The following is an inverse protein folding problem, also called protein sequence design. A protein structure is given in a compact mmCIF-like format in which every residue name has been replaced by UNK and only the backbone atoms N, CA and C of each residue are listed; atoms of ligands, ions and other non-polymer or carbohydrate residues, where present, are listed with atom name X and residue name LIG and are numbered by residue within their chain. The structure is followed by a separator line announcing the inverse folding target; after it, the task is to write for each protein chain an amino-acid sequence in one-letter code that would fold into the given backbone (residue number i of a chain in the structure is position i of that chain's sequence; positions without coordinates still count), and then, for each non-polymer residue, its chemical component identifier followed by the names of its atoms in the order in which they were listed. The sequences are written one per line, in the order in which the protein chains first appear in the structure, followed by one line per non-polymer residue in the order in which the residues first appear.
data_IF_120576182346
#
_entry.id   IF_120576182346
#
_cell.length_a   1.000
_cell.length_b   1.000
_cell.length_c   1.000
_cell.angle_alpha   90.00
_cell.angle_beta   90.00
_cell.angle_gamma   90.00
#
_symmetry.space_group_name_H-M   'P 1'
#
loop_
_entity.id
_entity.type
_entity.pdbx_description
1 polymer ?
#
# COMPACT_ATOMS: atom_id res chain seq x y z
N UNK A 1 30.13 24.36 -4.34
CA UNK A 1 29.02 24.29 -4.91
C UNK A 1 28.35 23.46 -3.95
N UNK A 2 27.11 24.28 -3.36
CA UNK A 2 26.43 23.81 -2.36
C UNK A 2 25.21 22.04 -2.84
N UNK A 3 25.49 20.96 -2.43
CA UNK A 3 24.38 20.18 -2.70
C UNK A 3 23.09 20.80 -3.41
N UNK A 4 22.92 21.02 -3.89
CA UNK A 4 21.44 20.93 -3.71
C UNK A 4 20.45 19.78 -4.06
N UNK A 5 20.49 19.49 -2.60
CA UNK A 5 18.95 18.64 -2.28
C UNK A 5 17.48 18.85 -2.88
N UNK A 6 17.70 17.82 -3.63
CA UNK A 6 15.84 18.04 -3.93
C UNK A 6 14.95 17.88 -3.20
N UNK A 7 14.01 18.27 -3.00
CA UNK A 7 12.83 18.04 -1.66
C UNK A 7 12.58 16.85 -2.08
N UNK A 8 12.50 16.39 -0.88
CA UNK A 8 11.67 14.64 -1.21
C UNK A 8 10.15 14.75 -1.85
N UNK A 9 9.45 15.56 -1.77
CA UNK A 9 8.13 15.84 -2.55
C UNK A 9 8.43 15.98 -4.62
N UNK A 10 9.48 16.67 -4.63
CA UNK A 10 10.50 16.58 -5.55
C UNK A 10 10.81 15.57 -6.39
N UNK A 11 11.23 14.79 -5.81
CA UNK A 11 11.59 12.99 -6.16
C UNK A 11 10.56 12.40 -6.00
N UNK A 12 9.79 12.30 -4.93
CA UNK A 12 8.52 11.36 -4.96
C UNK A 12 7.80 11.52 -6.11
N UNK A 13 7.19 13.01 -6.58
CA UNK A 13 6.48 13.33 -8.57
C UNK A 13 7.59 12.54 -9.23
N UNK A 14 8.92 12.82 -9.65
CA UNK A 14 9.72 12.53 -10.52
C UNK A 14 9.68 10.78 -10.57
N UNK A 15 9.78 10.35 -9.05
CA UNK A 15 9.76 8.52 -9.67
C UNK A 15 8.18 7.92 -10.06
N UNK A 16 7.48 8.35 -9.20
CA UNK A 16 5.84 8.26 -9.30
C UNK A 16 5.75 8.26 -11.41
N UNK A 17 6.12 9.36 -12.16
CA UNK A 17 6.00 9.93 -13.14
C UNK A 17 6.48 8.68 -14.31
N UNK A 18 7.95 8.45 -13.75
CA UNK A 18 8.82 7.71 -14.58
C UNK A 18 7.69 6.20 -14.51
N UNK A 19 7.74 5.44 -13.16
CA UNK A 19 6.65 4.58 -12.79
C UNK A 19 5.86 4.49 -13.75
N UNK A 20 4.91 5.28 -13.69
CA UNK A 20 3.35 5.43 -14.72
C UNK A 20 4.20 5.34 -16.42
N UNK A 21 5.19 5.98 -16.55
CA UNK A 21 5.62 5.88 -18.12
C UNK A 21 6.11 4.53 -18.92
N UNK A 22 6.67 4.25 -17.49
CA UNK A 22 8.15 2.69 -18.00
C UNK A 22 7.38 1.54 -17.39
N UNK A 23 7.08 1.11 -15.92
CA UNK A 23 6.47 0.15 -15.48
C UNK A 23 4.92 -0.07 -15.46
N UNK A 24 3.78 0.90 -15.43
CA UNK A 24 2.82 0.70 -16.05
C UNK A 24 2.16 0.49 -16.93
N UNK A 25 2.90 1.00 -18.07
CA UNK A 25 3.10 0.71 -19.71
C UNK A 25 3.03 -0.36 -20.26
N UNK A 26 4.36 -1.30 -19.22
CA UNK A 26 4.69 -2.52 -19.29
C UNK A 26 3.80 -3.57 -18.86
N UNK A 27 2.75 -3.10 -17.46
CA UNK A 27 1.40 -4.16 -17.50
C UNK A 27 0.81 -4.49 -18.19
N UNK A 28 0.98 -5.63 -18.86
CA UNK A 28 -0.24 -6.10 -19.70
C UNK A 28 -1.72 -6.16 -19.47
N UNK A 29 -2.00 -6.81 -18.45
CA UNK A 29 -3.01 -6.89 -17.55
C UNK A 29 -3.73 -6.69 -16.63
N UNK A 30 -5.17 -5.93 -16.58
CA UNK A 30 -5.89 -4.79 -16.38
C UNK A 30 -5.74 -5.10 -14.54
N UNK A 31 -5.81 -6.02 -14.24
CA UNK A 31 -5.77 -5.95 -12.60
C UNK A 31 -4.31 -5.63 -11.54
N UNK A 32 -2.99 -5.99 -12.72
CA UNK A 32 -2.15 -5.70 -12.62
C UNK A 32 -1.96 -3.87 -12.75
N UNK A 33 -2.51 -3.21 -13.68
CA UNK A 33 -2.49 -2.16 -13.62
C UNK A 33 -3.67 -1.26 -12.74
N UNK A 34 -5.13 -1.88 -12.05
CA UNK A 34 -5.68 -1.61 -10.88
C UNK A 34 -4.38 -1.56 -9.74
N UNK A 35 -3.89 -2.96 -9.37
CA UNK A 35 -3.34 -3.04 -8.09
C UNK A 35 -1.94 -2.00 -8.05
N UNK A 36 -1.60 -1.37 -9.19
CA UNK A 36 -0.69 -0.04 -9.14
C UNK A 36 -1.12 1.27 -8.81
N UNK A 37 -2.42 1.18 -9.51
CA UNK A 37 -3.04 2.68 -9.10
C UNK A 37 -3.55 2.68 -7.94
N UNK A 38 -4.05 1.50 -7.14
CA UNK A 38 -4.24 1.66 -5.97
C UNK A 38 -2.63 1.68 -4.96
N UNK A 39 -1.78 1.16 -5.31
CA UNK A 39 -0.46 1.04 -4.51
C UNK A 39 -0.36 3.14 -4.89
N UNK A 40 -0.41 3.74 -6.12
CA UNK A 40 0.25 5.18 -6.20
C UNK A 40 -0.74 5.88 -5.41
N UNK A 41 -2.14 5.59 -5.03
CA UNK A 41 -3.19 6.36 -4.13
C UNK A 41 -2.55 6.14 -2.71
N UNK A 42 -2.11 4.43 -2.19
CA UNK A 42 -1.72 4.53 -0.99
C UNK A 42 -0.29 5.40 -0.48
N UNK A 43 0.57 5.17 -1.36
CA UNK A 43 1.62 6.19 -1.03
C UNK A 43 1.66 7.47 -1.31
N UNK A 44 0.25 8.20 -2.36
CA UNK A 44 -0.59 9.30 -2.42
C UNK A 44 -0.28 9.92 -0.90
N UNK A 45 -0.95 9.47 0.00
CA UNK A 45 -2.15 9.42 1.49
C UNK A 45 -0.81 9.19 2.18
N UNK A 46 0.19 8.41 2.28
CA UNK A 46 1.14 8.54 3.22
C UNK A 46 2.44 9.18 3.08
N UNK A 47 2.69 9.98 1.41
CA UNK A 47 3.80 10.57 1.38
C UNK A 47 4.54 11.80 2.22
N UNK A 48 3.07 12.51 3.35
CA UNK A 48 3.27 13.01 4.30
C UNK A 48 4.51 12.36 5.47
N UNK A 49 4.50 11.28 5.84
CA UNK A 49 5.00 10.17 7.08
C UNK A 49 6.02 9.59 6.13
N UNK A 50 6.03 9.26 5.03
CA UNK A 50 7.45 9.25 4.09
C UNK A 50 8.39 10.05 4.28
N UNK A 51 8.31 11.17 3.85
CA UNK A 51 9.11 12.22 4.12
C UNK A 51 9.87 12.83 5.52
N UNK A 52 9.19 12.15 6.67
CA UNK A 52 10.38 11.93 7.88
C UNK A 52 10.76 10.81 8.16
N UNK A 53 10.40 9.49 7.18
CA UNK A 53 10.92 8.76 7.67
C UNK A 53 13.02 8.36 7.52
N UNK A 54 13.23 9.72 6.88
CA UNK A 54 14.60 9.98 6.89
C UNK A 54 15.43 8.57 5.49
N UNK A 55 14.52 7.77 4.83
CA UNK A 55 14.85 6.88 4.62
C UNK A 55 16.07 7.39 3.13
N UNK A 56 17.11 6.57 2.48
CA UNK A 56 17.95 6.66 2.13
C UNK A 56 17.43 7.09 0.38
N UNK A 57 16.09 6.33 -0.23
CA UNK A 57 15.76 6.95 -1.05
C UNK A 57 13.81 6.23 -1.06
N UNK A 58 13.55 7.55 -2.22
CA UNK A 58 12.03 7.51 -2.13
C UNK A 58 11.45 6.31 -2.41
N UNK A 59 12.01 5.53 -3.39
CA UNK A 59 11.67 4.06 -3.57
C UNK A 59 11.51 3.31 -2.62
N UNK A 60 12.30 3.42 -1.41
CA UNK A 60 12.44 2.88 -0.49
C UNK A 60 11.75 3.52 0.95
N UNK A 61 10.72 4.27 0.41
CA UNK A 61 9.61 4.76 1.13
C UNK A 61 8.65 4.39 0.73
N UNK A 62 8.24 4.32 -0.62
CA UNK A 62 7.18 3.83 -1.54
C UNK A 62 7.37 2.21 -1.16
N UNK A 63 8.49 1.40 -1.26
CA UNK A 63 8.59 0.00 -1.14
C UNK A 63 8.25 -0.56 0.81
N UNK A 64 8.57 0.33 1.51
CA UNK A 64 8.16 0.17 3.11
C UNK A 64 6.91 0.62 3.13
N UNK A 65 6.14 1.54 2.79
CA UNK A 65 4.59 2.28 2.58
C UNK A 65 3.65 1.13 2.10
N UNK A 66 4.13 -0.17 0.74
CA UNK A 66 3.52 -0.38 0.23
C UNK A 66 3.29 -1.89 1.38
N UNK A 67 4.76 -2.25 1.85
CA UNK A 67 4.80 -3.17 2.86
C UNK A 67 4.16 -2.94 4.11
N UNK A 68 3.81 -1.74 4.91
CA UNK A 68 2.99 -1.83 6.21
C UNK A 68 1.70 -1.62 5.42
N UNK A 69 1.04 -1.24 4.32
CA UNK A 69 -0.63 -0.91 3.98
C UNK A 69 -0.59 -2.54 3.44
N UNK A 70 -0.14 -3.46 3.03
CA UNK A 70 -0.18 -4.86 2.96
C UNK A 70 -0.46 -5.53 4.40
N UNK A 71 0.63 -5.33 5.74
CA UNK A 71 0.38 -5.64 6.87
C UNK A 71 -0.54 -5.58 7.39
N UNK A 72 -1.09 -4.07 7.21
CA UNK A 72 -2.42 -3.67 7.81
C UNK A 72 -3.66 -3.81 7.33
N UNK A 73 -3.66 -4.60 5.24
CA UNK A 73 -4.78 -5.12 5.25
C UNK A 73 -5.48 -6.68 5.64
N UNK A 74 -3.71 -7.19 5.56
CA UNK A 74 -4.05 -8.71 6.48
C UNK A 74 -4.02 -8.74 7.58
N UNK A 75 -4.33 -7.76 8.58
CA UNK A 75 -4.63 -7.65 9.65
C UNK A 75 -6.31 -7.29 9.42
N UNK A 76 -7.08 -6.86 8.86
CA UNK A 76 -8.13 -6.14 9.01
C UNK A 76 -8.93 -7.65 8.46
N UNK A 77 -8.45 -8.60 7.50
CA UNK A 77 -8.63 -9.59 6.83
C UNK A 77 -9.08 -10.71 7.93
N UNK A 78 -8.13 -11.20 8.49
CA UNK A 78 -7.73 -11.64 9.63
C UNK A 78 -8.57 -11.19 10.56
N UNK A 79 -8.84 -10.37 11.12
CA UNK A 79 -10.00 -9.92 12.10
C UNK A 79 -11.39 -10.40 11.72
N UNK A 80 -11.66 -9.95 10.28
CA UNK A 80 -12.77 -10.14 9.69
C UNK A 80 -13.08 -11.81 9.52
N UNK A 81 -12.17 -12.49 9.51
CA UNK A 81 -12.59 -14.04 9.68
C UNK A 81 -13.03 -14.39 10.84
N UNK A 82 -12.16 -13.76 11.55
CA UNK A 82 -12.70 -14.26 13.41
C UNK A 82 -13.81 -13.97 13.67
N UNK A 83 -14.21 -12.84 13.74
CA UNK A 83 -15.89 -11.87 13.31
C UNK A 83 -16.67 -13.60 12.74
N UNK A 84 -16.55 -13.41 11.87
CA UNK A 84 -17.19 -14.36 11.10
C UNK A 84 -17.30 -15.82 11.24
N UNK A 85 -16.04 -16.11 12.04
CA UNK A 85 -16.37 -17.83 12.97
C UNK A 85 -16.88 -17.66 13.82
N UNK A 86 -16.88 -16.71 15.00
CA UNK A 86 -17.42 -16.47 16.06
C UNK A 86 -19.22 -16.47 15.81
N UNK A 87 -19.67 -15.85 14.41
CA UNK A 87 -21.26 -15.88 14.29
C UNK A 87 -21.45 -17.15 13.59
N UNK A 88 -20.47 -17.72 12.96
CA UNK A 88 -21.25 -19.28 12.37
C UNK A 88 -21.09 -19.96 13.56
N UNK A 89 -20.13 -20.07 14.87
CA UNK A 89 -20.38 -20.74 16.08
C UNK A 89 -21.38 -20.35 16.84
N UNK A 90 -22.30 -19.30 16.84
CA UNK A 90 -23.26 -19.00 17.75
C UNK A 90 -24.64 -19.28 17.05
N UNK A 91 -24.48 -19.86 15.70
CA UNK A 91 -26.05 -20.37 15.38
C UNK A 91 -26.03 -21.60 15.17
N UNK A 92 -25.07 -22.47 15.41
CA UNK A 92 -24.86 -24.01 15.37
C UNK A 92 -25.76 -24.93 16.16
N UNK A 93 -26.22 -24.02 17.34
CA UNK A 93 -26.89 -24.94 18.37
C UNK A 93 -28.64 -24.58 18.74
N UNK A 94 -29.10 -25.01 17.61
CA UNK A 94 -30.91 -25.52 17.74
C UNK A 94 -30.79 -26.90 18.82
N UNK A 95 -31.11 -26.73 19.74
CA UNK A 95 -31.57 -27.93 20.43
C UNK A 95 -31.79 -29.52 20.25
N UNK A 96 -31.64 -30.85 20.31
CA UNK A 96 -32.08 -31.44 20.25
C UNK A 96 -32.68 -32.01 21.03
N UNK A 97 -34.12 -32.09 21.47
CA UNK A 97 -35.38 -32.34 22.06
C UNK A 97 -35.27 -33.96 21.41
#
# INVERSE_FOLDING_TARGET
MGRITVPFRAEFNEVLERLRKTFYEALVDVERREAFDELVRAWSETKGAMSYAELPSVLLSLLFSAVVDNRKEILLLKKKLLEGKEENEGVGNPELH
#
